data_IF_491808103403
#
_entry.id   IF_491808103403
#
_cell.length_a   1.000
_cell.length_b   1.000
_cell.length_c   1.000
_cell.angle_alpha   90.00
_cell.angle_beta   90.00
_cell.angle_gamma   90.00
#
_symmetry.space_group_name_H-M   'P 1'
#
loop_
_entity.id
_entity.type
_entity.pdbx_description
1 polymer ?
#
# COMPACT_ATOMS: atom_id res chain seq x y z
N UNK A 1 -23.04 -20.92 -2.33
CA UNK A 1 -21.74 -20.15 -1.03
C UNK A 1 -22.62 -18.92 -0.78
N UNK A 2 -23.00 -18.72 0.07
CA UNK A 2 -23.54 -17.24 0.72
C UNK A 2 -22.64 -16.01 0.58
N UNK A 3 -23.16 -14.72 0.35
CA UNK A 3 -22.51 -13.66 0.72
C UNK A 3 -21.55 -13.45 1.65
N UNK A 4 -22.21 -13.68 3.10
CA UNK A 4 -21.16 -13.49 4.25
C UNK A 4 -20.10 -14.57 4.15
N UNK A 5 -19.88 -15.53 3.59
CA UNK A 5 -18.96 -16.92 4.05
C UNK A 5 -17.86 -16.19 2.35
N UNK A 6 -18.12 -16.06 1.70
CA UNK A 6 -17.47 -15.51 0.15
C UNK A 6 -16.74 -14.24 0.92
N UNK A 7 -17.25 -13.52 1.64
CA UNK A 7 -17.00 -12.12 2.38
C UNK A 7 -15.47 -12.34 3.15
N UNK A 8 -15.60 -13.20 4.11
CA UNK A 8 -15.17 -13.71 5.16
C UNK A 8 -13.74 -14.29 4.47
N UNK A 9 -13.73 -15.44 3.18
CA UNK A 9 -12.66 -15.70 2.46
C UNK A 9 -12.10 -14.58 1.98
N UNK A 10 -12.78 -13.64 1.48
CA UNK A 10 -12.23 -12.40 0.89
C UNK A 10 -10.75 -11.48 2.12
N UNK A 11 -11.27 -11.57 3.46
CA UNK A 11 -10.69 -11.33 4.43
C UNK A 11 -9.31 -11.75 4.80
N UNK A 12 -8.99 -13.03 4.74
CA UNK A 12 -8.37 -13.83 4.84
C UNK A 12 -7.52 -14.43 3.86
N UNK A 13 -7.80 -14.01 2.70
CA UNK A 13 -7.10 -14.33 1.41
C UNK A 13 -5.97 -12.82 1.06
N UNK A 14 -7.20 -11.81 1.36
CA UNK A 14 -6.35 -10.51 1.83
C UNK A 14 -4.94 -10.41 2.54
N UNK A 15 -5.54 -11.19 3.51
CA UNK A 15 -4.71 -10.57 4.80
C UNK A 15 -3.44 -11.81 4.91
N UNK A 16 -3.30 -12.75 4.28
CA UNK A 16 -2.46 -13.47 3.64
C UNK A 16 -1.82 -13.25 2.10
N UNK A 17 -2.22 -12.67 1.60
CA UNK A 17 -1.78 -12.22 -0.20
C UNK A 17 -0.55 -11.16 0.11
N UNK A 18 -1.62 -9.72 0.98
CA UNK A 18 -1.06 -8.58 0.99
C UNK A 18 0.58 -8.75 1.40
N UNK A 19 1.35 -7.70 0.93
CA UNK A 19 2.55 -7.63 1.77
C UNK A 19 2.47 -7.54 3.37
N UNK A 20 3.64 -8.12 3.77
CA UNK A 20 3.60 -8.64 5.46
C UNK A 20 4.37 -7.01 5.92
N UNK A 21 4.19 -6.74 7.10
CA UNK A 21 3.27 -6.90 7.60
C UNK A 21 1.93 -6.20 7.44
N UNK A 22 0.55 -6.56 7.54
CA UNK A 22 -0.73 -6.65 7.15
C UNK A 22 -1.53 -5.92 8.34
N UNK A 23 -1.68 -4.57 8.26
CA UNK A 23 -2.53 -3.93 9.51
C UNK A 23 -4.21 -3.63 8.57
N UNK A 24 -4.85 -4.02 9.49
CA UNK A 24 -6.18 -3.53 9.16
C UNK A 24 -7.34 -2.57 9.98
N UNK A 25 -8.20 -1.67 9.29
CA UNK A 25 -8.53 -0.78 9.74
C UNK A 25 -10.33 -0.86 9.25
N UNK A 26 -11.08 -1.03 9.92
CA UNK A 26 -12.89 -0.68 9.17
C UNK A 26 -13.04 0.30 9.52
N UNK A 27 -13.81 0.42 7.91
CA UNK A 27 -14.27 1.95 7.28
C UNK A 27 -15.83 2.08 7.77
N UNK A 28 -15.67 3.34 7.58
CA UNK A 28 -17.01 3.81 8.55
C UNK A 28 -18.41 3.35 7.69
N UNK A 29 -17.92 2.66 6.84
CA UNK A 29 -19.32 2.03 5.62
C UNK A 29 -19.59 0.94 6.28
N UNK A 30 -18.56 -0.15 6.41
CA UNK A 30 -18.81 -1.27 7.30
C UNK A 30 -17.62 -2.08 6.02
N UNK A 31 -16.90 -1.53 5.42
CA UNK A 31 -15.95 -2.31 4.75
C UNK A 31 -14.50 -2.03 5.75
N UNK A 32 -13.18 -2.61 4.81
CA UNK A 32 -12.44 -2.84 5.80
C UNK A 32 -11.22 -2.70 4.78
N UNK A 33 -10.35 -1.71 5.65
CA UNK A 33 -8.56 -1.39 4.49
C UNK A 33 -7.96 -2.19 5.10
N UNK A 34 -6.99 -2.82 4.51
CA UNK A 34 -5.87 -3.00 4.61
C UNK A 34 -4.75 -2.79 3.76
N UNK A 35 -3.93 -2.50 4.73
CA UNK A 35 -2.47 -1.91 4.67
C UNK A 35 -1.45 -2.47 4.52
N UNK A 36 -0.98 -3.19 4.00
CA UNK A 36 0.36 -3.93 3.44
C UNK A 36 1.49 -3.58 3.16
N UNK A 37 2.63 -4.21 3.80
CA UNK A 37 4.52 -3.71 3.49
C UNK A 37 4.72 -2.79 4.88
N UNK A 38 6.38 -2.61 4.99
CA UNK A 38 6.74 -2.17 6.42
C UNK A 38 8.75 -1.55 5.28
N UNK A 39 8.42 -0.38 4.48
CA UNK A 39 7.17 0.46 4.69
C UNK A 39 5.92 -0.03 4.01
N UNK A 40 4.86 0.91 3.97
CA UNK A 40 3.61 0.64 3.42
C UNK A 40 3.72 0.40 1.51
N UNK A 41 3.13 -0.78 0.96
CA UNK A 41 3.52 -0.90 -0.03
C UNK A 41 1.92 -0.70 -0.61
N UNK A 42 1.07 -1.34 -0.29
CA UNK A 42 -0.61 -1.88 -0.53
C UNK A 42 -1.35 -1.29 -0.03
N UNK A 43 -2.43 -0.77 -0.84
CA UNK A 43 -4.34 -0.57 0.42
C UNK A 43 -5.11 -1.64 -0.37
N UNK A 44 -6.06 -2.17 0.19
CA UNK A 44 -6.68 -2.63 -0.16
C UNK A 44 -8.16 -2.48 0.67
N UNK A 45 -8.67 -1.79 0.03
CA UNK A 45 -10.41 -1.43 0.74
C UNK A 45 -11.07 -2.57 0.13
N UNK A 46 -11.88 -3.25 0.86
CA UNK A 46 -12.76 -4.46 0.95
C UNK A 46 -14.14 -3.95 1.18
N UNK A 47 -15.32 -4.26 0.66
CA UNK A 47 -16.55 -3.72 0.47
C UNK A 47 -17.53 -4.63 0.24
N UNK A 48 -18.67 -4.94 0.99
CA UNK A 48 -20.02 -5.57 1.05
C UNK A 48 -20.21 -6.20 -0.69
N UNK A 49 -19.54 -5.32 -1.59
CA UNK A 49 -19.51 -5.87 -3.08
C UNK A 49 -18.49 -5.59 -3.75
N UNK A 50 -17.45 -4.51 -3.77
CA UNK A 50 -16.12 -4.57 -4.27
C UNK A 50 -15.09 -4.82 -3.19
N UNK A 51 -13.42 -5.33 -3.89
CA UNK A 51 -12.34 -4.68 -3.83
C UNK A 51 -11.49 -3.83 -4.10
N UNK A 52 -11.18 -2.77 -3.97
CA UNK A 52 -10.39 -1.61 -4.58
C UNK A 52 -9.08 -1.91 -4.14
N UNK A 53 -8.08 -2.19 -5.13
CA UNK A 53 -6.58 -1.94 -4.81
C UNK A 53 -5.72 -0.84 -5.21
N UNK A 54 -4.63 -0.17 -4.56
CA UNK A 54 -4.17 0.96 -4.75
C UNK A 54 -3.03 0.50 -4.08
N UNK A 55 -1.90 1.22 -5.13
CA UNK A 55 -0.37 1.25 -4.47
C UNK A 55 -0.58 2.40 -3.64
N UNK A 56 -0.16 2.44 -2.58
CA UNK A 56 0.36 3.37 -1.35
C UNK A 56 1.00 4.36 -1.54
N UNK A 57 0.37 5.59 -1.43
CA UNK A 57 1.06 6.49 -1.67
C UNK A 57 0.61 7.55 -0.39
N UNK A 58 1.56 8.57 -0.03
CA UNK A 58 1.26 9.86 0.62
C UNK A 58 2.40 10.72 0.41
N UNK A 59 1.88 11.80 1.09
CA UNK A 59 2.41 13.58 0.41
C UNK A 59 2.72 13.98 1.90
N UNK A 60 3.24 15.03 1.96
CA UNK A 60 4.12 15.91 2.89
C UNK A 60 3.10 17.27 2.24
N UNK A 61 1.47 17.51 2.76
CA UNK A 61 1.32 18.88 2.66
C UNK A 61 2.09 19.99 3.42
N UNK A 62 2.40 19.60 4.82
CA UNK A 62 3.25 20.54 5.13
C UNK A 62 4.56 19.26 5.87
N UNK A 63 5.45 19.96 6.73
CA UNK A 63 6.72 19.32 7.81
C UNK A 63 6.07 18.52 8.54
N UNK A 64 5.02 18.73 8.80
CA UNK A 64 3.70 18.12 10.25
C UNK A 64 2.83 17.25 9.75
N UNK A 65 2.62 17.23 8.72
CA UNK A 65 1.26 16.87 7.77
C UNK A 65 1.23 15.87 6.68
N UNK A 66 1.68 14.44 7.31
CA UNK A 66 1.55 13.74 6.12
C UNK A 66 0.69 12.98 5.81
N UNK A 67 -0.27 12.81 4.21
CA UNK A 67 -1.50 12.96 4.23
C UNK A 67 -1.43 11.67 3.08
N UNK A 68 -2.11 10.50 3.55
CA UNK A 68 -2.20 9.17 2.89
C UNK A 68 -3.15 9.78 1.31
N UNK A 69 -2.51 9.54 0.19
CA UNK A 69 -3.16 9.57 -0.94
C UNK A 69 -3.03 8.50 -1.90
N UNK A 70 -3.55 6.91 -1.27
CA UNK A 70 -3.78 5.96 -2.05
C UNK A 70 -3.78 5.96 -3.71
N UNK A 71 -3.02 5.82 -4.69
CA UNK A 71 -3.30 5.84 -6.29
C UNK A 71 -4.17 4.13 -6.98
N UNK A 72 -5.00 4.57 -7.17
CA UNK A 72 -5.91 3.32 -7.29
C UNK A 72 -5.34 2.51 -8.61
N UNK A 73 -5.03 1.26 -8.14
CA UNK A 73 -4.66 0.71 -9.33
C UNK A 73 -5.96 -0.05 -10.53
N UNK A 74 -7.10 -0.74 -9.48
CA UNK A 74 -8.23 -1.28 -10.15
C UNK A 74 -9.18 -1.40 -8.92
N UNK A 75 -10.47 -2.27 -9.73
CA UNK A 75 -11.56 -2.26 -8.88
C UNK A 75 -12.01 -3.48 -9.45
N UNK A 76 -12.69 -4.59 -8.21
CA UNK A 76 -12.80 -6.04 -8.85
C UNK A 76 -14.06 -6.26 -7.81
N UNK A 77 -15.22 -6.16 -8.64
CA UNK A 77 -16.57 -6.48 -8.32
C UNK A 77 -17.10 -7.42 -8.29
N UNK A 78 -16.87 -8.34 -6.77
CA UNK A 78 -16.49 -9.60 -6.41
C UNK A 78 -17.73 -10.39 -6.43
N UNK A 79 -18.82 -10.23 -6.08
CA UNK A 79 -20.41 -10.33 -6.44
C UNK A 79 -20.61 -10.99 -7.56
N UNK A 80 -19.94 -10.69 -8.37
CA UNK A 80 -20.44 -10.91 -9.73
C UNK A 80 -19.09 -11.63 -10.82
N UNK A 81 -18.40 -12.18 -9.84
CA UNK A 81 -16.87 -13.01 -10.52
C UNK A 81 -17.09 -14.24 -10.07
N UNK A 82 -16.66 -15.43 -10.11
CA UNK A 82 -16.46 -16.71 -10.08
C UNK A 82 -15.10 -16.79 -9.60
N UNK A 83 -14.82 -17.57 -8.61
CA UNK A 83 -14.08 -17.18 -7.41
C UNK A 83 -12.52 -17.34 -8.31
N UNK A 84 -12.02 -18.44 -8.73
CA UNK A 84 -10.86 -18.54 -9.80
C UNK A 84 -10.29 -17.38 -10.43
N UNK A 85 -11.57 -16.71 -11.15
CA UNK A 85 -11.15 -15.31 -11.87
C UNK A 85 -11.20 -14.47 -10.96
N UNK A 86 -11.91 -13.99 -9.42
CA UNK A 86 -12.05 -12.96 -8.61
C UNK A 86 -10.65 -12.81 -7.80
N UNK A 87 -9.83 -14.07 -7.37
CA UNK A 87 -8.81 -14.25 -6.73
C UNK A 87 -7.69 -13.93 -7.59
N UNK A 88 -7.05 -14.65 -9.13
CA UNK A 88 -6.39 -14.45 -10.27
C UNK A 88 -6.20 -12.86 -9.81
N UNK A 89 -7.59 -12.03 -10.53
CA UNK A 89 -7.60 -10.59 -11.16
C UNK A 89 -6.85 -9.60 -9.62
N UNK A 90 -7.49 -10.25 -8.16
CA UNK A 90 -6.89 -9.46 -6.89
C UNK A 90 -5.19 -9.88 -6.82
N UNK A 91 -4.79 -10.96 -7.12
CA UNK A 91 -3.54 -11.21 -7.23
C UNK A 91 -2.89 -10.30 -8.16
N UNK A 92 -3.01 -10.10 -9.28
CA UNK A 92 -2.69 -9.55 -10.39
C UNK A 92 -2.26 -7.95 -9.76
N UNK A 93 -3.47 -7.59 -9.15
CA UNK A 93 -3.73 -6.24 -9.01
C UNK A 93 -2.57 -5.81 -7.29
N UNK A 94 -2.87 -6.50 -6.78
CA UNK A 94 -1.82 -6.41 -5.84
C UNK A 94 -0.15 -6.64 -5.90
N UNK A 95 0.08 -7.39 -6.72
CA UNK A 95 1.48 -7.41 -7.65
C UNK A 95 2.06 -6.28 -8.39
N UNK A 96 0.80 -5.65 -8.84
CA UNK A 96 0.81 -4.47 -9.67
C UNK A 96 1.38 -3.40 -9.14
N UNK A 97 0.20 -3.06 -8.38
CA UNK A 97 0.61 -2.03 -6.89
C UNK A 97 1.67 -2.13 -6.28
N UNK A 98 2.17 -2.92 -5.93
CA UNK A 98 3.50 -3.39 -5.10
C UNK A 98 4.57 -2.83 -6.23
N UNK A 99 4.23 -3.44 -7.21
CA UNK A 99 5.44 -3.15 -8.43
C UNK A 99 5.63 -1.73 -9.01
N UNK A 100 4.43 -0.89 -8.95
CA UNK A 100 4.63 0.26 -9.33
C UNK A 100 5.06 1.19 -7.92
N UNK A 101 4.55 0.88 -6.74
CA UNK A 101 5.23 1.59 -5.46
C UNK A 101 6.96 1.43 -5.62
N UNK A 102 7.22 0.33 -5.78
CA UNK A 102 9.10 -0.32 -5.61
C UNK A 102 9.44 0.68 -6.62
N UNK A 103 8.76 0.54 -7.69
CA UNK A 103 9.55 1.72 -8.64
C UNK A 103 9.53 3.29 -8.60
N UNK A 104 8.99 3.48 -7.49
CA UNK A 104 9.60 5.04 -6.60
C UNK A 104 10.15 5.13 -6.00
N UNK A 105 10.44 3.93 -5.73
CA UNK A 105 11.62 4.06 -4.77
C UNK A 105 13.22 4.82 -4.94
N UNK A 106 14.34 5.28 -4.15
CA UNK A 106 15.08 5.50 -4.90
C UNK A 106 16.32 5.04 -3.72
N UNK A 107 17.21 5.44 -4.30
CA UNK A 107 18.72 4.56 -3.56
C UNK A 107 19.47 5.98 -3.08
N UNK A 108 19.55 5.86 -1.47
CA UNK A 108 20.77 7.17 -1.29
C UNK A 108 21.43 7.20 -1.29
N UNK A 109 22.65 8.05 -1.82
CA UNK A 109 23.90 8.26 -1.96
C UNK A 109 24.69 7.87 -1.17
N UNK A 110 24.95 8.28 0.51
CA UNK A 110 25.34 7.89 1.41
C UNK A 110 25.00 6.63 2.01
N UNK A 111 24.11 6.24 2.18
CA UNK A 111 23.50 5.10 3.12
C UNK A 111 23.64 3.50 2.03
N UNK A 112 23.23 3.76 0.74
CA UNK A 112 23.55 3.31 -0.12
C UNK A 112 21.84 2.00 -0.38
N UNK A 113 20.98 2.78 0.47
CA UNK A 113 19.97 1.84 0.78
C UNK A 113 18.58 2.55 0.46
N UNK A 114 17.72 1.70 -0.10
CA UNK A 114 16.91 1.99 -1.07
C UNK A 114 15.55 2.35 -0.46
N UNK A 115 15.45 3.46 -0.29
CA UNK A 115 13.89 4.39 0.35
C UNK A 115 13.01 4.61 -0.21
N UNK A 116 11.73 5.00 0.48
CA UNK A 116 10.48 5.56 -0.15
C UNK A 116 10.37 6.47 -0.33
N UNK A 117 9.85 6.84 -1.62
CA UNK A 117 9.69 8.46 -1.92
C UNK A 117 9.40 9.44 -0.45
N UNK A 118 8.40 9.42 0.42
CA UNK A 118 8.29 10.24 1.78
C UNK A 118 9.37 10.07 2.80
N UNK A 119 10.75 9.05 2.76
CA UNK A 119 11.84 9.13 3.56
C UNK A 119 13.18 10.11 2.69
N UNK A 120 12.66 10.62 1.51
CA UNK A 120 13.64 10.95 0.44
C UNK A 120 13.57 12.52 1.16
N UNK A 121 14.92 13.29 1.31
CA UNK A 121 14.91 14.70 1.54
C UNK A 121 15.20 15.63 0.35
N UNK A 122 15.87 14.54 -0.47
CA UNK A 122 16.33 15.13 -2.22
C UNK A 122 16.09 13.84 -2.97
N UNK A 123 16.43 14.12 -4.31
CA UNK A 123 16.41 13.06 -5.04
C UNK A 123 17.10 11.72 -5.07
N UNK A 124 18.35 11.99 -4.28
CA UNK A 124 19.47 11.12 -4.04
C UNK A 124 19.68 10.58 -2.67
N UNK A 125 18.80 11.83 -1.79
CA UNK A 125 19.23 11.49 -0.43
C UNK A 125 18.32 11.48 0.65
N UNK A 126 18.06 10.75 1.55
CA UNK A 126 17.68 10.04 2.25
C UNK A 126 17.04 11.05 3.64
N UNK A 127 16.27 11.05 4.84
CA UNK A 127 15.84 12.02 5.36
C UNK A 127 17.17 12.14 6.70
N UNK A 128 17.54 10.66 6.51
CA UNK A 128 18.51 10.10 8.08
C UNK A 128 19.62 10.87 7.59
N UNK A 129 20.07 10.70 6.33
CA UNK A 129 21.38 11.18 5.66
C UNK A 129 21.48 13.11 5.91
N UNK A 130 20.73 13.47 5.67
CA UNK A 130 19.96 14.76 5.33
C UNK A 130 20.69 14.98 6.63
N UNK A 131 20.24 14.37 8.22
CA UNK A 131 19.91 15.31 9.37
C UNK A 131 21.58 15.30 10.04
N UNK A 132 22.38 13.92 9.44
CA UNK A 132 23.76 13.70 9.97
C UNK A 132 24.49 14.71 9.43
N UNK A 133 24.03 14.84 7.90
CA UNK A 133 25.11 15.82 7.49
C UNK A 133 25.18 17.33 7.67
N UNK A 134 23.79 17.98 7.53
CA UNK A 134 23.26 19.12 8.52
C UNK A 134 23.60 19.72 9.40
N UNK A 135 23.88 18.48 10.40
CA UNK A 135 24.33 18.53 11.73
C UNK A 135 26.23 18.67 11.67
N UNK A 136 26.69 18.77 10.61
CA UNK A 136 28.45 18.91 10.69
C UNK A 136 28.22 20.33 10.27
N UNK A 137 28.32 21.40 11.30
CA UNK A 137 28.72 22.89 11.73
C UNK A 137 30.36 22.62 11.61
N UNK A 138 30.95 23.27 10.38
CA UNK A 138 32.23 23.75 9.93
C UNK A 138 32.66 24.88 11.04
#
# INVERSE_FOLDING_TARGET
>A
MDAPERFEQLIAFLSSNLPQPVEQQPDETGGIVFTGGSPAEVVAHLTSSRVAIAEYAGAWDTPYAFTMKPRRVGIVRWRRLPDTELMNAVTQLIKGARDMRLARYRTCRFCEKLQPPEWMHDEDLCVWCADREAGVVH
#
